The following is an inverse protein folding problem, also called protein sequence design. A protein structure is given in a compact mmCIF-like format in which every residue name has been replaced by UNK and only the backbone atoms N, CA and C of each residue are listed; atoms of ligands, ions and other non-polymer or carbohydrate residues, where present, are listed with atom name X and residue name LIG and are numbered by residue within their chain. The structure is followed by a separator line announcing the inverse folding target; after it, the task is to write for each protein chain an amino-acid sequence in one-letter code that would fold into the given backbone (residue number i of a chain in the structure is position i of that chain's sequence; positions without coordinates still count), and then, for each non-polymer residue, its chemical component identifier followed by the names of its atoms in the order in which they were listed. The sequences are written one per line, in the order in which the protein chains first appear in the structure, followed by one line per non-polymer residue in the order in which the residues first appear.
data_IF_684839102078
#
_entry.id   IF_684839102078
#
_cell.length_a   1.000
_cell.length_b   1.000
_cell.length_c   1.000
_cell.angle_alpha   90.00
_cell.angle_beta   90.00
_cell.angle_gamma   90.00
#
_symmetry.space_group_name_H-M   'P 1'
#
loop_
_entity.id
_entity.type
_entity.pdbx_description
1 polymer ?
#
# COMPACT_ATOMS: atom_id res chain seq x y z
N UNK A 1 3.87 13.56 3.55
CA UNK A 1 3.68 12.67 4.82
C UNK A 1 2.85 11.24 3.83
N UNK A 2 2.15 11.33 3.26
CA UNK A 2 0.36 10.34 2.61
C UNK A 2 1.48 9.65 1.19
N UNK A 3 2.41 10.65 0.66
CA UNK A 3 2.61 10.67 -0.61
C UNK A 3 3.57 9.00 -1.43
N UNK A 4 4.67 9.09 -0.03
CA UNK A 4 5.66 8.16 -0.41
C UNK A 4 5.02 6.19 0.17
N UNK A 5 3.95 6.73 0.18
CA UNK A 5 3.11 5.04 0.74
C UNK A 5 2.37 4.43 -0.15
N UNK A 6 1.27 5.82 -0.40
CA UNK A 6 0.18 5.59 -1.84
C UNK A 6 0.91 4.76 -2.95
N UNK A 7 2.06 4.94 -2.82
CA UNK A 7 3.01 4.01 -4.23
C UNK A 7 3.18 2.69 -4.27
N UNK A 8 3.46 2.40 -3.10
CA UNK A 8 3.46 1.15 -2.68
C UNK A 8 2.30 0.46 -2.86
N UNK A 9 1.25 0.76 -2.21
CA UNK A 9 0.07 0.61 -2.36
C UNK A 9 -0.81 1.14 -2.96
N UNK A 10 -0.53 0.43 -4.08
CA UNK A 10 -1.54 0.73 -5.26
C UNK A 10 -2.55 -0.02 -5.46
N UNK A 11 -3.33 -1.37 -4.51
CA UNK A 11 -4.45 -1.42 -5.14
C UNK A 11 -5.85 -0.15 -4.39
N UNK A 12 -6.48 0.39 -5.80
CA UNK A 12 -7.35 1.05 -5.47
C UNK A 12 -8.24 0.20 -4.18
N UNK A 13 -8.86 0.76 -2.84
CA UNK A 13 -9.80 0.46 -2.16
C UNK A 13 -10.63 0.54 -2.59
N UNK A 14 -11.37 -0.35 -3.43
CA UNK A 14 -12.05 -0.45 -4.03
C UNK A 14 -13.73 -0.40 -3.10
N UNK A 15 -13.99 1.09 -3.10
CA UNK A 15 -15.12 1.40 -2.28
C UNK A 15 -15.99 1.37 -3.30
N UNK A 16 -16.83 0.01 -3.30
CA UNK A 16 -18.15 0.28 -4.28
C UNK A 16 -18.85 0.89 -4.34
N UNK A 17 -19.26 1.18 -5.36
CA UNK A 17 -19.89 2.64 -6.33
C UNK A 17 -21.25 2.85 -5.04
N UNK A 18 -21.52 3.62 -4.25
CA UNK A 18 -22.83 4.09 -3.57
C UNK A 18 -23.80 4.41 -4.84
N UNK A 19 -24.83 3.67 -4.62
CA UNK A 19 -25.78 3.44 -6.03
C UNK A 19 -27.02 4.81 -5.19
N UNK A 20 -26.54 6.15 -5.80
CA UNK A 20 -27.35 6.93 -5.70
C UNK A 20 -28.59 6.98 -6.65
N UNK A 21 -29.41 6.11 -6.06
CA UNK A 21 -30.65 5.84 -7.09
C UNK A 21 -31.39 7.43 -7.16
N UNK A 22 -31.44 7.66 -8.34
CA UNK A 22 -32.26 9.06 -8.93
C UNK A 22 -33.44 8.00 -9.07
N UNK A 23 -34.56 8.50 -8.10
CA UNK A 23 -35.98 7.86 -8.23
C UNK A 23 -36.85 9.41 -9.19
N UNK A 24 -37.66 9.34 -9.71
CA UNK A 24 -38.48 10.30 -11.07
C UNK A 24 -39.52 10.77 -9.92
N UNK A 25 -39.90 12.25 -10.31
CA UNK A 25 -41.14 12.82 -10.26
C UNK A 25 -42.36 11.91 -11.09
N UNK A 26 -43.29 11.71 -10.15
CA UNK A 26 -44.82 11.94 -10.42
C UNK A 26 -45.52 11.13 -8.91
N UNK A 27 -46.33 12.54 -8.65
CA UNK A 27 -47.78 12.10 -9.29
C UNK A 27 -48.42 12.46 -7.67
N UNK A 28 -49.75 13.39 -7.93
CA UNK A 28 -50.83 13.73 -6.26
C UNK A 28 -51.65 12.58 -6.45
N UNK A 29 -52.08 12.58 -5.45
CA UNK A 29 -53.41 12.42 -5.06
C UNK A 29 -53.14 12.01 -3.01
N UNK A 30 -54.48 12.54 -2.85
CA UNK A 30 -54.90 13.10 -1.21
C UNK A 30 -55.88 11.68 -0.45
N UNK A 31 -55.88 11.58 0.41
CA UNK A 31 -56.87 10.73 1.38
C UNK A 31 -56.37 10.59 2.64
N UNK A 32 -57.13 10.95 4.15
CA UNK A 32 -57.93 10.01 5.21
C UNK A 32 -56.40 9.69 6.02
N UNK A 33 -56.43 10.51 7.09
CA UNK A 33 -57.53 10.31 8.32
C UNK A 33 -57.37 8.78 8.98
N UNK A 34 -56.60 8.31 9.98
CA UNK A 34 -57.22 8.82 11.50
C UNK A 34 -56.16 7.34 12.83
N UNK A 35 -56.04 8.30 13.35
CA UNK A 35 -55.87 7.34 14.71
C UNK A 35 -55.34 6.17 15.27
N UNK A 36 -54.29 6.04 16.06
CA UNK A 36 -54.57 5.23 17.25
C UNK A 36 -52.99 5.97 18.07
N UNK A 37 -53.35 5.78 19.27
CA UNK A 37 -52.10 6.02 20.01
C UNK A 37 -51.37 4.52 20.89
N UNK A 38 -50.39 4.31 21.39
CA UNK A 38 -50.19 3.77 22.64
C UNK A 38 -48.91 3.71 22.89
N UNK A 39 -49.00 3.84 24.08
CA UNK A 39 -47.04 4.61 24.73
C UNK A 39 -47.03 2.76 25.11
N UNK A 40 -45.24 2.66 24.99
CA UNK A 40 -44.78 1.72 25.92
C UNK A 40 -43.77 2.00 26.52
N UNK A 41 -43.25 2.05 27.74
CA UNK A 41 -42.08 2.66 28.43
C UNK A 41 -41.30 1.70 28.47
N UNK A 42 -40.36 0.89 27.69
CA UNK A 42 -39.69 0.43 28.36
C UNK A 42 -38.29 0.76 28.98
N UNK A 43 -38.43 0.33 30.26
CA UNK A 43 -37.18 0.13 31.13
C UNK A 43 -35.60 0.32 30.68
N UNK A 44 -34.82 1.15 31.20
CA UNK A 44 -33.64 1.87 31.02
C UNK A 44 -32.59 0.50 32.59
N UNK A 45 -32.02 -0.67 31.74
CA UNK A 45 -31.69 -0.77 32.99
C UNK A 45 -30.12 -0.70 32.78
N UNK A 46 -29.67 0.14 34.11
CA UNK A 46 -28.41 0.92 34.62
C UNK A 46 -27.66 -0.39 35.50
N UNK A 47 -26.99 -1.56 34.11
CA UNK A 47 -25.75 -2.25 34.80
C UNK A 47 -24.53 -1.78 34.32
N UNK A 48 -24.02 -1.23 35.87
CA UNK A 48 -22.69 -0.97 36.04
C UNK A 48 -21.90 -2.48 36.20
N UNK A 49 -21.32 -2.26 34.81
CA UNK A 49 -20.22 -3.70 34.50
C UNK A 49 -18.43 -2.86 34.88
N UNK A 50 -18.08 -2.81 36.08
CA UNK A 50 -16.94 -2.25 36.46
C UNK A 50 -15.93 -3.50 36.80
N UNK A 51 -15.53 -3.52 34.66
CA UNK A 51 -14.35 -4.85 34.38
C UNK A 51 -13.13 -3.70 34.41
N UNK A 52 -12.12 -3.86 35.44
CA UNK A 52 -10.70 -3.29 35.11
C UNK A 52 -10.37 -4.25 33.80
N UNK A 53 -10.29 -3.75 32.81
CA UNK A 53 -9.72 -4.63 31.86
C UNK A 53 -8.40 -4.48 32.26
N UNK A 54 -7.44 -5.58 32.76
CA UNK A 54 -6.13 -5.58 32.54
C UNK A 54 -5.74 -5.86 31.32
N UNK A 55 -5.39 -5.07 30.82
CA UNK A 55 -4.55 -4.90 28.96
C UNK A 55 -3.58 -5.64 29.64
N UNK A 56 -3.91 -7.02 28.78
CA UNK A 56 -2.51 -7.96 28.99
C UNK A 56 -1.47 -7.67 27.58
N UNK A 57 -0.53 -7.01 28.12
CA UNK A 57 0.34 -6.24 27.75
C UNK A 57 1.71 -7.80 27.37
N UNK A 58 0.92 -8.87 26.79
CA UNK A 58 1.44 -10.30 26.08
C UNK A 58 2.70 -9.29 24.93
N UNK A 59 3.28 -10.18 24.47
CA UNK A 59 4.04 -9.55 23.25
C UNK A 59 2.48 -9.64 22.25
N UNK A 60 3.07 -8.22 21.37
CA UNK A 60 1.65 -8.43 20.40
C UNK A 60 2.33 -9.52 19.57
N UNK A 61 1.23 -10.51 19.34
CA UNK A 61 1.09 -11.28 18.12
C UNK A 61 1.15 -10.50 17.09
N UNK A 62 2.09 -10.13 16.36
CA UNK A 62 2.39 -9.68 15.09
C UNK A 62 1.40 -10.81 14.18
N UNK A 63 0.07 -10.45 14.23
CA UNK A 63 -0.74 -11.46 13.63
C UNK A 63 -0.20 -10.83 11.99
N UNK A 64 -0.54 -12.18 10.95
CA UNK A 64 -0.20 -12.06 9.29
C UNK A 64 -0.78 -10.51 9.16
N UNK A 65 0.18 -9.64 8.90
CA UNK A 65 -0.88 -8.64 7.90
C UNK A 65 -1.27 -8.70 6.61
N UNK A 66 -1.20 -9.84 6.25
CA UNK A 66 -2.15 -9.92 4.91
C UNK A 66 -3.76 -10.67 5.25
N UNK A 67 -3.88 -10.91 6.52
CA UNK A 67 -5.11 -11.78 6.51
C UNK A 67 -5.37 -12.91 6.12
N UNK A 68 -6.48 -13.10 5.59
CA UNK A 68 -7.21 -14.03 4.65
C UNK A 68 -7.14 -13.92 3.39
N UNK A 69 -6.35 -12.76 3.14
CA UNK A 69 -6.10 -12.80 1.50
C UNK A 69 -5.60 -13.42 0.24
N UNK A 70 -5.95 -15.01 0.93
CA UNK A 70 -5.68 -16.24 0.76
C UNK A 70 -4.21 -16.46 0.96
N UNK A 71 -3.47 -17.58 1.25
CA UNK A 71 -1.91 -17.72 1.10
C UNK A 71 -2.00 -17.77 -0.14
N UNK A 72 -1.34 -16.21 -0.55
CA UNK A 72 -0.62 -16.76 -2.10
C UNK A 72 0.42 -18.01 -1.68
N UNK A 73 0.16 -19.18 -3.19
CA UNK A 73 0.63 -20.22 -2.75
C UNK A 73 2.06 -19.71 -3.06
N UNK A 74 3.11 -20.99 -3.94
CA UNK A 74 4.11 -20.29 -4.93
C UNK A 74 3.38 -18.84 -5.77
N UNK A 75 3.90 -17.90 -5.54
CA UNK A 75 5.53 -17.95 -5.55
C UNK A 75 6.40 -17.49 -4.57
N UNK A 76 7.64 -17.82 -3.97
CA UNK A 76 8.31 -17.39 -2.53
C UNK A 76 8.59 -15.52 -2.83
N UNK A 77 9.29 -15.67 -1.32
CA UNK A 77 9.43 -14.21 -1.42
C UNK A 77 11.03 -13.79 -1.91
N UNK A 78 11.25 -13.25 -2.46
CA UNK A 78 12.35 -12.71 -3.18
C UNK A 78 13.19 -11.20 -2.82
N UNK A 79 14.25 -10.57 -2.44
CA UNK A 79 14.54 -9.26 -2.33
C UNK A 79 14.59 -8.81 -3.21
N UNK A 80 13.79 -6.92 -2.68
CA UNK A 80 13.76 -6.34 -4.00
C UNK A 80 15.50 -5.08 -3.40
N UNK A 81 15.90 -4.59 -4.59
CA UNK A 81 16.90 -3.40 -4.37
C UNK A 81 16.34 -1.95 -4.39
N UNK A 82 16.15 -1.88 -2.28
CA UNK A 82 15.42 -0.83 -2.47
C UNK A 82 16.75 0.22 -1.93
N UNK A 83 16.40 1.51 -2.29
CA UNK A 83 17.32 2.58 -2.05
C UNK A 83 16.33 4.19 -2.31
N UNK A 84 17.53 5.04 -1.88
CA UNK A 84 17.17 6.58 -2.35
C UNK A 84 17.45 6.66 -4.00
N UNK A 85 16.34 8.02 -4.43
CA UNK A 85 16.42 8.38 -5.63
C UNK A 85 17.53 8.92 -6.72
N UNK A 86 17.80 8.08 -7.67
CA UNK A 86 18.67 7.65 -8.18
C UNK A 86 19.74 6.65 -8.04
N UNK A 87 19.37 5.13 -7.21
CA UNK A 87 19.87 4.34 -6.75
C UNK A 87 19.90 2.98 -8.28
N UNK A 88 18.45 2.71 -8.55
CA UNK A 88 17.94 2.64 -9.98
C UNK A 88 18.25 2.62 -11.16
N UNK A 89 18.81 1.62 -12.22
CA UNK A 89 18.90 1.84 -13.03
C UNK A 89 18.42 2.45 -14.20
N UNK A 90 18.58 3.02 -15.41
CA UNK A 90 17.76 4.02 -15.81
C UNK A 90 16.77 2.78 -16.77
N UNK A 91 14.99 2.34 -16.93
CA UNK A 91 14.79 1.29 -17.46
C UNK A 91 14.66 1.86 -18.96
N UNK A 92 14.84 0.94 -19.76
CA UNK A 92 15.16 0.52 -21.12
C UNK A 92 13.51 -0.06 -21.81
N UNK A 93 12.71 0.53 -22.29
CA UNK A 93 11.43 -0.31 -23.00
C UNK A 93 11.95 -1.04 -24.52
N UNK A 94 11.50 -2.26 -24.40
CA UNK A 94 11.27 -3.18 -25.70
C UNK A 94 10.33 -3.18 -25.47
N UNK A 95 9.33 -3.53 -25.49
CA UNK A 95 8.10 -4.29 -25.66
C UNK A 95 7.61 -5.59 -25.76
N UNK A 96 7.40 -6.18 -26.58
CA UNK A 96 7.50 -7.23 -26.12
C UNK A 96 5.70 -8.35 -26.25
N UNK A 97 5.99 -9.65 -26.01
CA UNK A 97 4.67 -10.25 -26.16
C UNK A 97 4.70 -10.77 -24.78
N UNK A 98 3.23 -10.11 -24.23
CA UNK A 98 2.88 -10.04 -22.44
C UNK A 98 2.32 -11.36 -21.99
N UNK A 99 2.08 -11.68 -23.23
CA UNK A 99 0.66 -12.83 -22.69
C UNK A 99 1.12 -13.98 -21.84
N UNK A 100 0.73 -14.77 -21.09
CA UNK A 100 1.28 -15.44 -20.25
C UNK A 100 1.19 -15.08 -18.23
N UNK A 101 2.17 -16.26 -17.61
CA UNK A 101 2.11 -16.36 -16.26
C UNK A 101 3.82 -15.81 -15.95
N UNK A 102 4.00 -14.82 -15.23
CA UNK A 102 5.15 -14.15 -14.63
C UNK A 102 5.08 -13.97 -13.20
N UNK A 103 5.96 -14.50 -12.70
CA UNK A 103 6.27 -14.79 -11.21
C UNK A 103 7.36 -13.39 -10.77
N UNK A 104 7.33 -13.05 -9.74
CA UNK A 104 8.38 -11.91 -9.46
C UNK A 104 9.49 -12.56 -9.24
N UNK A 105 10.57 -11.76 -9.90
CA UNK A 105 11.98 -12.82 -9.37
C UNK A 105 12.78 -11.23 -8.92
N UNK A 106 12.26 -10.33 -8.63
CA UNK A 106 13.18 -9.45 -8.02
C UNK A 106 12.60 -7.28 -8.27
N UNK A 107 13.66 -6.86 -8.43
CA UNK A 107 13.27 -5.47 -8.51
C UNK A 107 14.15 -4.76 -7.83
N UNK A 108 13.91 -3.38 -8.40
CA UNK A 108 14.87 -2.01 -8.00
C UNK A 108 13.80 -0.78 -7.54
N UNK A 109 13.89 -0.38 -6.39
CA UNK A 109 12.72 0.28 -5.87
C UNK A 109 12.96 1.52 -5.34
N UNK A 110 13.16 3.04 -5.90
CA UNK A 110 13.35 4.23 -5.09
C UNK A 110 12.55 4.65 -3.94
N UNK A 111 13.04 5.02 -2.97
CA UNK A 111 12.35 5.88 -1.65
C UNK A 111 12.86 6.96 -1.50
N UNK A 112 12.30 7.90 -1.79
CA UNK A 112 12.66 9.53 -1.59
C UNK A 112 11.93 9.81 -0.10
N UNK A 113 12.70 9.57 0.49
CA UNK A 113 12.36 9.71 2.56
C UNK A 113 13.11 10.76 2.74
N UNK A 114 14.15 10.91 2.05
CA UNK A 114 15.56 12.72 2.02
C UNK A 114 14.62 13.70 1.96
N UNK A 115 13.41 14.00 1.11
CA UNK A 115 13.29 14.91 1.44
C UNK A 115 11.96 15.55 2.39
N UNK A 116 11.81 14.00 3.70
CA UNK A 116 11.28 14.70 4.55
C UNK A 116 12.18 14.58 5.99
N UNK A 117 13.30 13.74 5.64
CA UNK A 117 14.62 14.30 6.62
C UNK A 117 15.43 15.36 6.24
N UNK A 118 15.36 15.86 5.27
CA UNK A 118 15.73 17.26 5.47
C UNK A 118 14.88 18.19 6.21
N UNK A 119 14.42 18.37 7.06
CA UNK A 119 13.96 19.11 8.52
C UNK A 119 14.72 19.11 9.47
N UNK A 120 15.26 17.76 9.27
CA UNK A 120 16.58 18.13 10.46
C UNK A 120 17.81 17.94 9.82
N UNK A 121 18.61 18.95 10.50
CA UNK A 121 20.16 18.82 9.91
C UNK A 121 20.80 17.27 10.54
N UNK A 122 21.26 16.69 9.47
CA UNK A 122 22.21 15.32 9.72
C UNK A 122 21.05 13.77 10.21
N UNK A 123 19.69 14.14 10.54
CA UNK A 123 18.55 13.35 10.25
C UNK A 123 19.09 12.38 8.14
N UNK A 124 19.19 11.02 8.52
CA UNK A 124 19.37 10.48 7.39
C UNK A 124 18.56 8.66 7.11
N UNK A 125 18.48 8.30 6.79
CA UNK A 125 17.97 6.94 5.95
C UNK A 125 19.62 6.40 6.28
N UNK A 126 19.58 5.10 7.24
CA UNK A 126 21.03 4.33 7.08
C UNK A 126 20.85 3.22 7.08
N UNK A 127 19.28 2.51 6.24
CA UNK A 127 19.26 0.93 5.84
C UNK A 127 18.08 1.07 4.97
N UNK A 128 18.31 0.78 3.80
CA UNK A 128 16.96 0.16 2.85
C UNK A 128 17.05 -1.28 2.89
N UNK A 129 15.90 -1.89 3.36
CA UNK A 129 15.25 -3.37 2.90
C UNK A 129 14.08 -3.75 2.29
N UNK A 130 14.31 -4.55 1.74
CA UNK A 130 12.48 -4.97 0.86
C UNK A 130 12.71 -5.96 0.28
N UNK A 131 11.09 -6.53 0.41
CA UNK A 131 11.03 -8.38 -0.18
C UNK A 131 9.72 -7.76 -0.74
N UNK A 132 9.63 -9.13 -1.95
CA UNK A 132 8.32 -8.74 -2.53
C UNK A 132 8.11 -10.53 -2.81
N UNK A 133 6.82 -10.78 -3.05
CA UNK A 133 6.45 -11.89 -3.82
C UNK A 133 5.16 -11.99 -4.78
N UNK A 134 4.67 -12.32 -5.86
CA UNK A 134 3.43 -12.23 -6.54
C UNK A 134 3.44 -12.85 -7.58
N UNK A 135 2.68 -12.86 -8.46
CA UNK A 135 2.21 -13.01 -9.72
C UNK A 135 1.34 -12.10 -10.46
N UNK A 136 1.67 -12.17 -11.65
CA UNK A 136 1.17 -11.40 -12.89
C UNK A 136 0.88 -12.19 -13.99
N UNK A 137 -0.69 -12.27 -14.43
CA UNK A 137 -1.40 -12.77 -15.51
C UNK A 137 -1.76 -11.90 -16.52
N UNK A 138 -1.08 -12.18 -17.54
CA UNK A 138 -1.97 -11.55 -18.57
C UNK A 138 -2.56 -12.31 -19.36
N UNK A 139 -4.18 -12.94 -19.84
CA UNK A 139 -4.60 -13.27 -20.72
C UNK A 139 -4.68 -12.90 -21.80
N UNK A 140 -4.74 -13.39 -22.90
CA UNK A 140 -5.07 -12.76 -24.71
C UNK A 140 -5.95 -12.37 -24.87
N UNK A 141 -7.35 -12.56 -23.93
CA UNK A 141 -8.39 -11.98 -24.03
C UNK A 141 -8.53 -10.24 -23.87
N UNK A 142 -7.18 -9.63 -23.25
CA UNK A 142 -6.75 -8.12 -23.04
C UNK A 142 -7.29 -8.37 -21.40
N UNK A 143 -7.41 -9.04 -20.63
CA UNK A 143 -7.41 -9.49 -18.96
C UNK A 143 -6.20 -9.24 -18.81
N UNK A 144 -5.56 -8.57 -17.66
CA UNK A 144 -4.55 -8.84 -16.84
C UNK A 144 -5.17 -9.08 -15.35
N UNK A 145 -4.81 -9.75 -14.48
CA UNK A 145 -4.70 -10.08 -12.96
C UNK A 145 -3.14 -10.32 -12.09
N UNK A 146 -2.86 -9.36 -11.48
CA UNK A 146 -1.93 -9.16 -10.48
C UNK A 146 -2.41 -9.30 -8.94
N UNK A 147 -1.82 -10.28 -8.62
CA UNK A 147 -1.61 -10.82 -6.61
C UNK A 147 -0.22 -10.82 -6.46
N UNK A 148 -0.01 -9.71 -5.16
CA UNK A 148 1.24 -9.45 -5.05
C UNK A 148 1.24 -9.38 -3.31
N UNK A 149 2.30 -9.27 -2.61
CA UNK A 149 2.97 -8.84 -1.32
C UNK A 149 4.46 -8.30 -1.29
N UNK A 150 4.22 -7.23 -0.87
CA UNK A 150 5.50 -6.58 -0.30
C UNK A 150 5.90 -6.06 0.46
N UNK A 151 7.03 -5.95 1.29
CA UNK A 151 7.40 -5.57 2.31
C UNK A 151 8.47 -4.51 2.09
N UNK A 152 8.53 -3.06 2.79
CA UNK A 152 9.83 -1.90 2.68
C UNK A 152 9.82 -1.78 3.98
N UNK A 153 11.19 -2.23 4.94
CA UNK A 153 11.80 -1.60 5.99
C UNK A 153 12.91 -0.48 5.63
N UNK A 154 12.98 0.22 6.29
CA UNK A 154 13.56 1.63 6.75
C UNK A 154 14.08 2.37 7.55
N UNK A 155 15.32 1.96 8.13
CA UNK A 155 15.85 2.48 9.24
C UNK A 155 16.37 4.29 9.03
N UNK A 156 16.06 4.95 9.87
CA UNK A 156 16.06 6.49 10.05
C UNK A 156 17.00 6.87 11.14
N UNK A 157 18.16 7.52 11.32
CA UNK A 157 18.81 7.82 12.33
C UNK A 157 18.19 9.58 12.37
N UNK A 158 17.92 10.02 13.45
CA UNK A 158 17.77 11.34 13.97
C UNK A 158 18.38 12.18 15.04
N UNK A 159 19.36 13.19 14.89
CA UNK A 159 19.95 13.51 15.64
C UNK A 159 19.22 13.76 17.33
N UNK A 160 20.05 14.19 18.22
CA UNK A 160 19.66 14.14 19.83
C UNK A 160 19.48 15.70 19.65
N UNK A 161 19.27 16.66 18.43
CA UNK A 161 19.19 17.79 18.83
C UNK A 161 17.76 18.18 18.29
N UNK A 162 17.65 17.61 17.18
CA UNK A 162 16.45 17.68 16.82
C UNK A 162 15.53 16.47 17.58
N UNK A 163 15.83 15.09 18.11
CA UNK A 163 15.03 14.86 19.17
C UNK A 163 14.85 15.87 20.79
N UNK A 164 15.33 16.96 20.63
CA UNK A 164 15.27 17.55 21.38
C UNK A 164 14.24 18.33 21.79
N UNK A 165 13.08 18.62 20.33
CA UNK A 165 12.07 19.20 19.71
C UNK A 165 10.95 18.62 19.99
N UNK A 166 10.99 17.17 19.53
CA UNK A 166 10.30 16.09 19.36
C UNK A 166 10.51 14.89 19.82
N UNK A 167 10.45 14.39 21.27
CA UNK A 167 10.95 12.98 21.98
C UNK A 167 10.87 11.55 20.72
N UNK A 168 11.38 10.68 21.02
CA UNK A 168 11.33 9.78 20.03
C UNK A 168 10.10 8.75 20.21
N UNK A 169 9.21 9.54 21.15
CA UNK A 169 7.67 9.06 21.24
C UNK A 169 6.60 9.69 20.04
N UNK A 170 7.47 10.70 20.31
CA UNK A 170 6.20 12.15 19.09
C UNK A 170 6.70 11.81 17.18
N UNK A 171 8.22 11.28 17.31
CA UNK A 171 8.31 11.21 16.35
C UNK A 171 8.19 9.62 15.87
N UNK A 172 7.80 8.82 16.47
CA UNK A 172 7.33 7.55 16.19
C UNK A 172 5.84 7.74 15.64
N UNK A 173 5.07 8.81 16.84
CA UNK A 173 3.40 8.72 15.97
C UNK A 173 3.52 9.79 14.93
N UNK A 174 4.54 10.77 14.48
CA UNK A 174 4.67 11.45 13.48
C UNK A 174 4.96 10.50 11.88
N UNK A 175 5.53 9.80 12.32
CA UNK A 175 5.95 8.70 11.33
C UNK A 175 5.04 7.50 10.96
N UNK A 176 4.54 6.89 12.36
CA UNK A 176 3.06 6.16 11.92
C UNK A 176 1.70 6.65 11.28
N UNK A 177 1.66 7.67 10.54
CA UNK A 177 0.90 8.33 9.68
C UNK A 177 1.37 8.05 8.27
N UNK A 178 2.32 7.01 7.84
CA UNK A 178 2.95 7.31 6.90
C UNK A 178 4.13 5.40 7.11
N UNK A 179 3.72 4.78 7.77
CA UNK A 179 4.08 3.36 8.13
C UNK A 179 3.06 2.52 8.56
N UNK A 180 3.09 1.05 8.42
CA UNK A 180 2.07 -0.17 8.78
C UNK A 180 2.61 -0.33 10.55
N UNK A 181 3.59 -0.51 10.55
CA UNK A 181 4.77 -0.32 11.73
C UNK A 181 5.77 0.67 12.17
N UNK A 182 6.14 1.26 13.21
CA UNK A 182 7.00 1.96 13.58
C UNK A 182 7.22 1.65 15.15
N UNK A 183 9.14 1.68 15.07
CA UNK A 183 9.29 1.78 16.46
C UNK A 183 10.54 2.77 16.49
N UNK A 184 10.21 3.60 17.54
CA UNK A 184 11.57 4.92 17.32
C UNK A 184 12.21 4.66 19.00
N UNK A 185 12.93 3.43 19.23
CA UNK A 185 13.61 3.54 20.23
C UNK A 185 14.87 4.52 20.54
N UNK A 186 14.87 5.55 21.90
CA UNK A 186 15.93 6.67 22.51
C UNK A 186 17.07 5.83 22.67
N UNK A 187 17.94 6.19 21.74
CA UNK A 187 19.02 5.97 22.13
C UNK A 187 20.11 7.12 23.82
N UNK A 188 21.62 5.94 24.48
CA UNK A 188 21.50 7.04 25.68
C UNK A 188 22.08 8.58 25.05
N UNK A 189 22.69 8.65 24.03
CA UNK A 189 22.89 10.32 23.27
C UNK A 189 21.76 10.88 23.41
N UNK A 190 20.46 10.48 23.49
CA UNK A 190 19.55 11.14 23.07
C UNK A 190 19.18 11.35 21.95
N UNK A 191 19.62 10.56 21.03
CA UNK A 191 19.20 10.41 19.70
C UNK A 191 18.03 9.10 19.33
N UNK A 192 17.67 8.72 18.04
CA UNK A 192 16.16 8.41 18.00
C UNK A 192 17.03 7.48 17.13
N UNK A 193 16.97 5.99 17.17
CA UNK A 193 16.84 5.03 15.31
C UNK A 193 15.50 4.55 15.04
N UNK A 194 14.95 5.03 14.38
CA UNK A 194 13.74 4.84 14.11
C UNK A 194 13.45 3.74 12.89
N UNK A 195 12.58 2.24 12.88
CA UNK A 195 12.76 1.80 12.04
C UNK A 195 10.75 1.53 11.35
N UNK A 196 10.85 1.83 10.51
CA UNK A 196 9.33 1.64 10.14
C UNK A 196 9.22 0.71 8.68
N UNK A 197 7.95 0.08 8.71
CA UNK A 197 7.98 -0.97 7.68
C UNK A 197 6.67 -0.59 7.05
N UNK A 198 6.53 -0.72 5.83
CA UNK A 198 5.65 -0.50 4.84
C UNK A 198 4.68 -1.99 4.17
N UNK A 199 4.02 -2.12 4.96
CA UNK A 199 3.56 -3.71 4.33
C UNK A 199 2.76 -3.48 3.17
N UNK A 200 2.47 -4.00 1.98
CA UNK A 200 1.09 -3.97 0.96
C UNK A 200 0.97 -5.30 0.13
N UNK A 201 -1.00 -5.19 0.03
CA UNK A 201 -0.87 -6.64 -0.47
C UNK A 201 -1.82 -5.80 -2.15
N UNK A 202 -2.05 -6.35 -2.93
CA UNK A 202 -2.42 -6.22 -4.50
C UNK A 202 -3.10 -7.65 -4.44
N UNK A 203 -4.43 -7.68 -4.90
CA UNK A 203 -5.54 -8.64 -5.57
C UNK A 203 -5.83 -8.16 -6.54
N UNK A 204 -5.70 -8.04 -7.83
CA UNK A 204 -6.10 -6.58 -8.76
C UNK A 204 -6.53 -7.60 -10.39
N UNK A 205 -7.80 -7.16 -10.84
CA UNK A 205 -7.93 -7.93 -11.94
C UNK A 205 -8.45 -6.54 -12.94
N UNK A 206 -7.66 -5.73 -14.37
CA UNK A 206 -7.96 -5.25 -15.07
C UNK A 206 -8.06 -5.31 -16.32
N UNK A 207 -8.24 -4.53 -17.39
CA UNK A 207 -8.28 -5.42 -18.76
C UNK A 207 -7.41 -4.07 -19.50
N UNK A 208 -6.12 -4.79 -20.07
CA UNK A 208 -5.19 -4.04 -20.81
C UNK A 208 -4.92 -4.03 -22.23
N UNK A 209 -4.43 -2.77 -22.56
CA UNK A 209 -4.09 -2.78 -24.15
C UNK A 209 -2.36 -2.25 -24.32
N UNK A 210 -1.97 -2.70 -25.51
CA UNK A 210 -0.57 -2.65 -25.62
C UNK A 210 -0.32 -1.29 -26.71
N UNK A 211 0.14 -0.38 -26.27
CA UNK A 211 0.36 0.80 -27.15
C UNK A 211 2.05 0.69 -27.12
N UNK A 212 2.69 0.32 -28.36
CA UNK A 212 3.77 0.37 -28.79
C UNK A 212 4.66 -0.27 -27.65
N UNK A 213 5.38 0.42 -26.58
CA UNK A 213 6.42 -0.48 -25.04
C UNK A 213 5.85 -0.24 -24.06
N UNK A 214 4.44 0.28 -24.22
CA UNK A 214 3.44 0.57 -22.91
C UNK A 214 2.15 -0.90 -22.41
N UNK A 215 2.12 -1.13 -21.90
CA UNK A 215 1.54 -1.55 -21.04
C UNK A 215 0.39 -1.02 -20.52
N UNK A 216 -1.23 -0.57 -21.24
CA UNK A 216 -2.12 0.51 -20.66
C UNK A 216 -3.20 -0.10 -20.06
N UNK A 217 -3.51 0.61 -18.71
CA UNK A 217 -4.74 -0.30 -17.77
C UNK A 217 -5.97 0.83 -18.96
N UNK A 218 -7.02 0.12 -19.34
CA UNK A 218 -7.88 0.39 -19.79
C UNK A 218 -8.76 1.28 -19.10
N UNK A 219 -9.04 0.56 -17.45
CA UNK A 219 -9.78 1.46 -16.26
C UNK A 219 -9.35 2.24 -15.66
N UNK A 220 -7.97 2.32 -15.67
CA UNK A 220 -7.59 3.47 -14.75
C UNK A 220 -6.63 4.45 -15.42
N UNK A 221 -6.17 4.40 -16.67
CA UNK A 221 -5.16 5.08 -17.46
C UNK A 221 -3.91 4.92 -17.28
N UNK A 222 -3.64 3.88 -16.11
CA UNK A 222 -1.87 3.97 -16.03
C UNK A 222 -1.26 3.10 -16.93
N UNK A 223 0.08 3.50 -17.23
CA UNK A 223 0.55 3.54 -18.22
C UNK A 223 1.99 2.68 -17.48
N UNK A 224 2.72 1.10 -17.56
CA UNK A 224 3.56 0.45 -17.79
C UNK A 224 4.22 0.40 -18.86
N UNK A 225 5.92 1.31 -19.00
CA UNK A 225 6.72 0.82 -19.81
C UNK A 225 7.60 -0.08 -20.23
N UNK A 226 7.11 -1.26 -21.04
CA UNK A 226 7.78 -2.68 -20.35
C UNK A 226 8.93 -3.14 -21.28
N UNK A 227 9.56 -4.35 -21.31
CA UNK A 227 10.39 -5.25 -21.95
C UNK A 227 10.76 -6.57 -21.63
N UNK A 228 9.93 -6.99 -22.24
CA UNK A 228 10.29 -8.90 -22.75
C UNK A 228 11.63 -9.24 -23.23
N UNK A 229 12.46 -9.94 -22.59
CA UNK A 229 13.11 -10.29 -23.27
C UNK A 229 13.84 -12.10 -22.66
N UNK A 230 13.92 -12.99 -23.93
CA UNK A 230 13.51 -14.16 -23.34
C UNK A 230 12.44 -14.78 -22.40
N UNK A 231 12.78 -14.82 -21.41
CA UNK A 231 11.90 -15.96 -20.28
C UNK A 231 11.47 -14.24 -19.15
N UNK A 232 12.07 -13.71 -19.37
CA UNK A 232 12.13 -12.27 -18.36
C UNK A 232 10.79 -11.38 -18.53
N UNK A 233 9.91 -10.97 -18.13
CA UNK A 233 9.30 -9.32 -18.30
C UNK A 233 9.53 -8.14 -17.09
N UNK A 234 9.84 -7.71 -17.66
CA UNK A 234 10.19 -6.01 -16.77
C UNK A 234 9.14 -4.89 -17.33
N UNK A 235 9.11 -4.22 -16.27
CA UNK A 235 8.48 -2.82 -16.26
C UNK A 235 8.75 -2.15 -14.96
N UNK A 236 8.33 -0.71 -15.35
CA UNK A 236 8.40 0.75 -14.85
C UNK A 236 7.01 1.53 -15.15
N UNK A 237 6.64 1.96 -13.93
CA UNK A 237 5.13 2.88 -14.06
C UNK A 237 5.58 4.39 -14.73
N UNK A 238 5.05 4.78 -15.43
CA UNK A 238 5.37 5.66 -16.64
C UNK A 238 3.84 6.78 -16.59
N UNK A 239 2.70 6.33 -15.38
CA UNK A 239 1.64 6.95 -15.24
C UNK A 239 1.91 8.33 -15.32
N UNK A 240 0.88 9.21 -16.18
CA UNK A 240 1.21 11.30 -15.77
C UNK A 240 0.77 11.14 -14.46
N UNK A 241 0.12 10.70 -13.68
CA UNK A 241 -0.35 11.19 -12.54
C UNK A 241 0.14 9.83 -11.36
N UNK A 242 0.25 11.31 -10.06
CA UNK A 242 0.41 10.16 -8.85
C UNK A 242 -0.48 9.83 -8.14
N UNK A 243 -0.90 8.39 -7.71
CA UNK A 243 0.41 7.64 -7.56
C UNK A 243 1.24 7.11 -8.07
N UNK A 244 2.48 7.33 -8.46
CA UNK A 244 2.98 6.16 -9.39
C UNK A 244 3.95 4.99 -8.55
N UNK A 245 3.62 3.38 -8.67
CA UNK A 245 4.54 2.67 -8.40
C UNK A 245 6.00 3.00 -8.49
N UNK A 246 7.10 2.65 -7.76
CA UNK A 246 8.40 3.31 -7.72
C UNK A 246 9.12 1.80 -8.64
N UNK A 247 10.30 2.68 -9.36
CA UNK A 247 11.22 1.71 -9.58
C UNK A 247 10.63 0.63 -10.97
N UNK A 248 11.54 -0.46 -11.19
CA UNK A 248 11.57 -1.38 -11.74
C UNK A 248 11.56 -2.80 -11.60
N UNK A 249 10.32 -3.55 -11.77
CA UNK A 249 9.64 -4.64 -11.04
C UNK A 249 10.02 -5.90 -12.19
N UNK A 250 11.15 -6.85 -11.92
CA UNK A 250 11.32 -7.94 -12.75
C UNK A 250 10.53 -9.59 -12.36
N UNK A 251 10.15 -9.39 -13.66
CA UNK A 251 8.75 -11.08 -13.49
C UNK A 251 10.03 -12.35 -14.29
N UNK A 252 9.53 -13.56 -13.97
CA UNK A 252 10.10 -14.24 -15.00
C UNK A 252 8.67 -15.09 -15.29
N UNK A 253 8.71 -15.96 -16.37
CA UNK A 253 8.18 -16.65 -16.75
C UNK A 253 7.91 -17.98 -16.08
N UNK A 254 6.37 -18.40 -15.90
CA UNK A 254 6.52 -19.75 -15.45
C UNK A 254 6.32 -20.88 -16.23
#
# INVERSE_FOLDING_TARGET
MAALVSALACGESSEAPVDAGADAAEGVDAGGRDAAATPDAGALDAGEDGGSARVDSGPRDAGNPFGDAGALGPPTWVELDVGPPGTCAPFVACGGDVVGTWDVEGGCVEVDIDSQLARCPGAMATRYAGRVRGRVEFGGDGVARRVAQSETEIDVFWPAFCAGFFDCGMLEEALAMGFDEVSCPAEMDGSCTCTGLVATTIDDTDFYALEGNEIVSTSSGKRWAYCVDDDGLSYEDTSPSEPREPGVIALGRR
#
